data_IF_783270949590
#
_entry.id   IF_783270949590
#
_cell.length_a   1.000
_cell.length_b   1.000
_cell.length_c   1.000
_cell.angle_alpha   90.00
_cell.angle_beta   90.00
_cell.angle_gamma   90.00
#
_symmetry.space_group_name_H-M   'P 1'
#
loop_
_entity.id
_entity.type
_entity.pdbx_description
1 polymer ?
#
# COMPACT_ATOMS: atom_id res chain seq x y z
N UNK A 1 -26.51 -9.68 21.91
CA UNK A 1 -26.18 -8.58 20.79
C UNK A 1 -27.36 -8.76 19.60
N UNK A 2 -27.95 -9.62 19.26
CA UNK A 2 -29.36 -9.89 18.71
C UNK A 2 -30.58 -8.78 18.97
N UNK A 3 -30.40 -8.26 20.63
CA UNK A 3 -31.86 -7.16 20.76
C UNK A 3 -31.42 -6.04 20.29
N UNK A 4 -30.10 -5.57 19.53
CA UNK A 4 -29.49 -4.40 19.10
C UNK A 4 -29.99 -4.13 17.61
N UNK A 5 -31.03 -3.95 16.65
CA UNK A 5 -31.45 -4.17 15.42
C UNK A 5 -31.57 -3.13 14.62
N UNK A 6 -30.73 -1.46 15.33
CA UNK A 6 -30.92 0.00 14.32
C UNK A 6 -30.95 0.65 16.26
N UNK A 7 -31.34 1.91 15.10
CA UNK A 7 -31.09 3.43 15.85
C UNK A 7 -32.73 3.04 16.71
N UNK A 8 -32.28 3.23 18.21
CA UNK A 8 -33.58 4.04 19.20
C UNK A 8 -34.67 4.75 19.04
N UNK A 9 -36.00 4.27 18.96
CA UNK A 9 -37.00 5.60 18.59
C UNK A 9 -36.61 5.80 17.33
N UNK A 10 -36.62 5.24 16.07
CA UNK A 10 -35.72 6.35 14.52
C UNK A 10 -36.75 7.11 14.02
N UNK A 11 -38.19 7.21 14.61
CA UNK A 11 -39.12 7.99 14.11
C UNK A 11 -38.92 9.17 14.59
N UNK A 12 -37.99 9.59 16.35
CA UNK A 12 -37.96 10.43 17.26
C UNK A 12 -36.78 11.58 16.74
N UNK A 13 -35.98 11.46 15.92
CA UNK A 13 -34.43 11.57 15.40
C UNK A 13 -34.30 13.09 16.03
N UNK A 14 -35.48 14.38 15.42
CA UNK A 14 -34.62 15.52 16.03
C UNK A 14 -34.76 16.07 17.54
N UNK A 15 -35.16 14.83 18.74
CA UNK A 15 -35.62 15.26 20.06
C UNK A 15 -34.15 15.06 20.58
N UNK A 16 -33.81 16.16 21.34
CA UNK A 16 -32.13 16.22 21.95
C UNK A 16 -32.21 14.89 23.11
N UNK A 17 -32.90 14.63 23.84
CA UNK A 17 -33.30 13.52 24.56
C UNK A 17 -33.17 12.34 24.21
N UNK A 18 -33.79 12.13 22.63
CA UNK A 18 -33.45 11.25 21.63
C UNK A 18 -32.17 10.42 21.59
N UNK A 19 -31.49 11.24 21.03
CA UNK A 19 -30.11 11.57 20.75
C UNK A 19 -28.97 11.23 21.80
N UNK A 20 -29.20 12.04 22.94
CA UNK A 20 -28.48 11.28 24.05
C UNK A 20 -28.56 10.21 24.43
N UNK A 21 -29.51 9.64 24.65
CA UNK A 21 -30.27 8.41 24.70
C UNK A 21 -29.76 6.72 23.85
N UNK A 22 -29.61 7.41 22.44
CA UNK A 22 -28.94 6.83 21.27
C UNK A 22 -27.78 6.53 21.75
N UNK A 23 -26.69 7.58 21.76
CA UNK A 23 -24.88 7.45 21.97
C UNK A 23 -25.15 6.90 23.25
N UNK A 24 -26.15 6.51 24.29
CA UNK A 24 -25.44 6.06 24.93
C UNK A 24 -25.77 4.37 24.93
N UNK A 25 -26.84 4.44 24.39
CA UNK A 25 -26.92 2.59 23.86
C UNK A 25 -25.82 2.43 22.51
N UNK A 26 -25.63 3.31 22.20
CA UNK A 26 -24.38 2.69 20.72
C UNK A 26 -23.18 2.69 22.09
N UNK A 27 -22.84 3.51 22.78
CA UNK A 27 -21.44 3.54 23.27
C UNK A 27 -21.75 1.53 24.00
N UNK A 28 -22.66 1.33 25.09
CA UNK A 28 -22.98 0.48 25.54
C UNK A 28 -22.40 -1.11 24.63
N UNK A 29 -23.09 -0.67 23.50
CA UNK A 29 -22.93 -1.76 22.13
C UNK A 29 -21.97 -1.80 21.84
N UNK A 30 -20.89 -0.54 21.48
CA UNK A 30 -19.65 -0.98 21.03
C UNK A 30 -18.43 -1.07 22.17
N UNK A 31 -18.82 -0.53 23.42
CA UNK A 31 -18.04 -1.45 24.30
C UNK A 31 -18.06 -3.18 24.65
N UNK A 32 -19.53 -3.40 24.63
CA UNK A 32 -19.80 -4.76 24.54
C UNK A 32 -19.09 -5.43 23.46
N UNK A 33 -19.40 -5.21 22.27
CA UNK A 33 -19.35 -5.45 21.25
C UNK A 33 -17.35 -6.25 21.11
N UNK A 34 -17.01 -4.68 21.35
CA UNK A 34 -15.51 -5.33 21.04
C UNK A 34 -14.86 -5.51 22.47
N UNK A 35 -15.29 -6.32 23.71
CA UNK A 35 -15.10 -7.41 24.62
C UNK A 35 -14.98 -8.63 24.28
N UNK A 36 -16.36 -9.24 23.94
CA UNK A 36 -17.16 -10.08 22.82
C UNK A 36 -15.70 -10.33 21.98
N UNK A 37 -15.72 -9.69 21.23
CA UNK A 37 -14.44 -9.83 19.74
C UNK A 37 -13.17 -9.93 20.32
N UNK A 38 -12.85 -9.50 21.27
CA UNK A 38 -11.45 -9.81 21.62
C UNK A 38 -11.03 -11.38 22.40
N UNK A 39 -12.61 -11.63 23.52
CA UNK A 39 -12.58 -13.07 23.77
C UNK A 39 -12.26 -13.54 22.13
N UNK A 40 -13.43 -13.70 21.25
CA UNK A 40 -13.59 -14.62 20.66
C UNK A 40 -12.37 -14.76 19.45
N UNK A 41 -11.75 -13.68 19.46
CA UNK A 41 -10.04 -13.27 18.62
C UNK A 41 -9.22 -14.47 19.48
N UNK A 42 -8.89 -14.12 20.66
CA UNK A 42 -7.80 -15.09 21.54
C UNK A 42 -8.52 -16.73 21.55
N UNK A 43 -9.52 -17.07 21.44
CA UNK A 43 -10.05 -18.08 20.86
C UNK A 43 -10.21 -18.84 20.02
N UNK A 44 -9.61 -17.89 18.89
CA UNK A 44 -9.71 -18.45 17.53
C UNK A 44 -11.09 -18.90 16.89
N UNK A 45 -12.45 -18.59 17.95
CA UNK A 45 -13.75 -18.55 16.74
C UNK A 45 -13.98 -17.68 15.75
N UNK A 46 -13.52 -17.87 15.08
CA UNK A 46 -13.25 -17.01 13.91
C UNK A 46 -14.70 -16.96 13.02
N UNK A 47 -15.37 -17.63 13.42
CA UNK A 47 -16.48 -18.12 12.45
C UNK A 47 -17.78 -17.11 13.26
N UNK A 48 -17.90 -16.92 14.52
CA UNK A 48 -18.75 -16.33 15.22
C UNK A 48 -18.14 -14.63 15.03
N UNK A 49 -16.86 -14.34 15.10
CA UNK A 49 -16.46 -13.20 15.21
C UNK A 49 -17.08 -12.52 13.97
N UNK A 50 -17.13 -13.64 12.67
CA UNK A 50 -16.94 -12.62 11.36
C UNK A 50 -18.54 -12.46 11.38
N UNK A 51 -19.77 -13.41 11.79
CA UNK A 51 -21.08 -13.02 12.12
C UNK A 51 -21.27 -11.56 12.87
N UNK A 52 -20.55 -11.75 13.74
CA UNK A 52 -20.70 -10.57 14.59
C UNK A 52 -20.45 -9.34 14.04
N UNK A 53 -19.29 -8.93 13.68
CA UNK A 53 -18.68 -7.70 13.02
C UNK A 53 -19.00 -7.75 11.91
N UNK A 54 -19.75 -8.87 11.09
CA UNK A 54 -20.33 -8.42 9.48
C UNK A 54 -22.03 -7.85 10.23
N UNK A 55 -22.52 -7.71 11.08
CA UNK A 55 -23.74 -6.63 11.46
C UNK A 55 -23.32 -5.40 12.00
N UNK A 56 -22.39 -5.37 12.91
CA UNK A 56 -21.93 -4.01 13.51
C UNK A 56 -21.17 -3.41 12.58
N UNK A 57 -21.14 -4.08 11.02
CA UNK A 57 -20.13 -2.81 9.95
C UNK A 57 -21.38 -2.84 9.33
N UNK A 58 -22.02 -3.26 9.19
CA UNK A 58 -23.50 -2.82 8.32
C UNK A 58 -24.54 -1.59 8.95
N UNK A 59 -24.28 -1.42 10.56
CA UNK A 59 -24.81 -0.73 11.52
C UNK A 59 -24.29 0.35 11.21
N UNK A 60 -23.11 0.41 11.79
CA UNK A 60 -21.96 1.48 11.86
C UNK A 60 -20.77 1.15 10.85
N UNK A 61 -20.96 1.46 9.89
CA UNK A 61 -19.81 1.58 9.02
C UNK A 61 -18.72 2.13 8.84
N UNK A 62 -18.86 3.51 9.52
CA UNK A 62 -17.58 4.14 9.84
C UNK A 62 -16.77 3.94 10.97
N UNK A 63 -17.28 2.73 11.98
CA UNK A 63 -16.61 2.54 13.22
C UNK A 63 -15.44 1.43 12.92
N UNK A 64 -14.97 1.21 12.01
CA UNK A 64 -13.55 0.55 11.74
C UNK A 64 -14.06 -0.75 12.06
N UNK A 65 -14.83 -1.81 12.32
CA UNK A 65 -15.48 -2.84 12.40
C UNK A 65 -14.41 -3.59 11.21
N UNK A 66 -14.42 -3.09 9.95
CA UNK A 66 -13.93 -4.33 8.86
C UNK A 66 -12.44 -4.29 9.12
N UNK A 67 -11.75 -3.79 10.25
CA UNK A 67 -10.57 -4.23 10.63
C UNK A 67 -10.75 -5.76 11.62
N UNK A 68 -11.71 -5.84 12.07
CA UNK A 68 -11.73 -6.90 13.10
C UNK A 68 -12.31 -7.65 11.86
N UNK A 69 -13.27 -7.83 11.14
CA UNK A 69 -14.10 -8.60 10.31
C UNK A 69 -12.46 -9.07 9.54
N UNK A 70 -11.57 -8.19 9.11
CA UNK A 70 -10.15 -8.96 8.19
C UNK A 70 -9.57 -9.43 9.23
N UNK A 71 -8.96 -9.53 10.55
CA UNK A 71 -8.70 -10.60 11.07
C UNK A 71 -9.15 -11.62 11.23
N UNK A 72 -10.97 -11.92 11.00
CA UNK A 72 -11.58 -12.87 11.24
C UNK A 72 -11.40 -13.89 9.80
N UNK A 73 -11.30 -13.14 9.08
CA UNK A 73 -11.43 -14.04 7.57
C UNK A 73 -9.40 -14.12 7.39
N UNK A 74 -8.57 -13.42 7.99
CA UNK A 74 -7.62 -14.33 7.63
C UNK A 74 -7.24 -14.90 8.92
N UNK A 75 -7.81 -15.28 9.86
CA UNK A 75 -7.90 -16.31 10.48
C UNK A 75 -8.77 -18.03 10.26
N UNK A 76 -9.48 -17.38 9.37
CA UNK A 76 -10.47 -18.39 8.57
C UNK A 76 -9.89 -18.70 7.15
N UNK A 77 -8.46 -18.25 6.74
CA UNK A 77 -8.01 -18.85 5.58
C UNK A 77 -8.53 -17.85 4.44
N UNK A 78 -9.53 -17.32 4.28
CA UNK A 78 -10.29 -16.80 3.19
C UNK A 78 -9.56 -15.52 3.05
N UNK A 79 -8.43 -15.50 2.44
CA UNK A 79 -7.29 -14.57 2.20
C UNK A 79 -8.50 -13.92 1.05
N UNK A 80 -8.47 -14.15 0.02
CA UNK A 80 -9.68 -13.53 -1.39
C UNK A 80 -10.43 -12.24 -0.78
N UNK A 81 -11.33 -12.75 0.26
CA UNK A 81 -12.19 -12.11 0.90
C UNK A 81 -11.75 -11.27 1.57
N UNK A 82 -11.06 -11.14 2.74
CA UNK A 82 -10.21 -10.01 2.85
C UNK A 82 -9.51 -9.12 2.14
N UNK A 83 -9.30 -9.22 1.12
CA UNK A 83 -8.61 -8.26 -0.10
C UNK A 83 -9.82 -7.95 -0.75
N UNK A 84 -10.72 -8.30 -0.76
CA UNK A 84 -12.03 -7.64 -1.25
C UNK A 84 -12.54 -6.63 -0.27
N UNK A 85 -13.13 -6.95 0.93
CA UNK A 85 -13.16 -6.38 2.01
C UNK A 85 -12.06 -5.61 2.31
N UNK A 86 -11.20 -5.29 2.57
CA UNK A 86 -10.23 -4.00 2.14
C UNK A 86 -10.51 -3.68 1.07
N UNK A 87 -10.11 -3.33 0.09
CA UNK A 87 -10.75 -2.95 -1.56
C UNK A 87 -11.97 -2.23 -0.96
N UNK A 88 -12.96 -3.16 -1.29
CA UNK A 88 -14.58 -2.20 -1.01
C UNK A 88 -14.61 -1.15 0.35
N UNK A 89 -13.79 -1.41 1.01
CA UNK A 89 -13.70 -0.47 2.61
C UNK A 89 -12.60 0.83 2.42
N UNK A 90 -11.95 0.71 1.28
CA UNK A 90 -11.39 1.54 0.87
C UNK A 90 -11.57 2.67 0.00
N UNK A 91 -12.47 2.28 -0.95
CA UNK A 91 -13.07 2.99 -2.08
C UNK A 91 -14.47 3.74 -1.42
N UNK A 92 -14.99 2.83 -0.65
CA UNK A 92 -16.21 3.55 0.83
C UNK A 92 -15.68 4.85 1.41
N UNK A 93 -14.68 4.34 1.47
CA UNK A 93 -13.85 5.64 3.06
C UNK A 93 -13.70 6.95 2.51
N UNK A 94 -12.94 6.40 1.05
CA UNK A 94 -12.44 7.54 -0.09
C UNK A 94 -13.27 8.24 -0.83
N UNK A 95 -14.61 7.67 -0.95
CA UNK A 95 -16.29 8.51 -1.85
C UNK A 95 -16.74 9.10 -1.04
N UNK A 96 -16.99 8.64 0.43
CA UNK A 96 -17.89 8.82 1.09
C UNK A 96 -17.34 9.76 2.21
N UNK A 97 -15.85 9.98 2.74
CA UNK A 97 -15.33 11.18 3.86
C UNK A 97 -14.28 11.24 2.80
N UNK A 98 -13.68 11.05 1.87
CA UNK A 98 -12.20 11.45 1.14
C UNK A 98 -10.77 11.16 2.34
N UNK A 99 -11.12 10.40 2.90
CA UNK A 99 -10.09 9.98 4.07
C UNK A 99 -9.85 8.10 3.59
N UNK A 100 -8.20 8.16 3.63
CA UNK A 100 -7.75 6.85 3.94
C UNK A 100 -8.50 5.95 5.08
N UNK A 101 -8.12 4.42 5.24
CA UNK A 101 -8.59 3.54 6.25
C UNK A 101 -7.59 3.56 7.24
N UNK A 102 -8.31 2.98 8.53
CA UNK A 102 -7.51 3.19 9.47
C UNK A 102 -5.79 2.33 9.23
N UNK A 103 -5.20 2.83 10.24
CA UNK A 103 -3.69 2.08 9.80
C UNK A 103 -3.59 0.54 10.37
N UNK A 104 -4.02 0.05 11.03
CA UNK A 104 -4.75 -1.24 11.81
C UNK A 104 -4.77 -1.75 10.22
N UNK A 105 -5.92 -1.61 9.97
CA UNK A 105 -6.82 -2.31 8.61
C UNK A 105 -5.62 -2.30 7.36
N UNK A 106 -5.05 -1.25 7.09
CA UNK A 106 -3.48 -0.90 6.32
C UNK A 106 -2.75 -2.11 6.17
N UNK A 107 -2.34 -2.04 7.91
CA UNK A 107 -1.44 -3.01 8.74
C UNK A 107 -1.66 -4.45 8.29
N UNK A 108 -3.09 -4.84 8.22
CA UNK A 108 -3.63 -6.65 7.77
C UNK A 108 -3.38 -6.73 6.19
N UNK A 109 -3.63 -5.56 5.92
CA UNK A 109 -3.65 -5.99 4.37
C UNK A 109 -2.47 -6.02 3.43
N UNK A 110 -0.81 -5.51 4.70
CA UNK A 110 0.13 -5.25 3.72
C UNK A 110 0.70 -6.68 4.46
N UNK A 111 0.06 -6.83 5.60
CA UNK A 111 0.19 -8.92 6.22
C UNK A 111 -0.45 -9.83 5.39
N UNK A 112 -1.36 -9.56 4.65
CA UNK A 112 -1.98 -10.60 3.57
C UNK A 112 -0.84 -10.54 2.60
N UNK A 113 -0.82 -9.41 1.76
CA UNK A 113 0.09 -9.27 0.88
C UNK A 113 1.58 -9.74 0.69
N UNK A 114 2.11 -9.77 1.93
CA UNK A 114 3.23 -10.96 2.23
C UNK A 114 3.39 -12.08 2.56
N UNK A 115 2.16 -12.48 3.07
CA UNK A 115 1.53 -14.10 2.79
C UNK A 115 1.32 -14.80 1.25
N UNK A 116 0.22 -13.85 1.04
CA UNK A 116 -0.13 -14.26 -0.41
C UNK A 116 0.88 -14.20 -1.14
N UNK A 117 2.13 -13.14 -1.65
CA UNK A 117 3.05 -13.33 -2.60
C UNK A 117 3.63 -14.16 -1.94
N UNK A 118 3.75 -14.81 -1.18
CA UNK A 118 4.93 -16.02 -0.65
C UNK A 118 4.20 -17.52 -1.02
N UNK A 119 2.83 -17.60 -1.42
CA UNK A 119 2.24 -18.86 -1.91
C UNK A 119 2.01 -19.49 -3.09
N UNK A 120 1.26 -18.72 -3.92
CA UNK A 120 0.73 -19.05 -5.30
C UNK A 120 0.79 -17.89 -6.64
N UNK A 121 1.80 -17.00 -6.59
CA UNK A 121 2.01 -16.59 -7.76
C UNK A 121 2.32 -17.53 -8.95
N UNK A 122 1.37 -17.43 -9.84
CA UNK A 122 1.58 -18.62 -11.37
C UNK A 122 2.73 -17.89 -12.59
N UNK A 123 3.70 -18.36 -13.03
CA UNK A 123 5.00 -17.39 -12.84
C UNK A 123 4.31 -16.67 -13.98
N UNK A 124 2.95 -16.50 -15.03
CA UNK A 124 2.64 -15.28 -15.62
C UNK A 124 2.77 -14.38 -14.90
N UNK A 125 1.89 -14.11 -13.64
CA UNK A 125 1.33 -12.97 -12.71
C UNK A 125 2.97 -12.40 -12.47
N UNK A 126 3.84 -13.38 -11.99
CA UNK A 126 5.52 -12.59 -11.65
C UNK A 126 5.49 -12.39 -12.88
N UNK A 127 5.78 -12.86 -13.82
CA UNK A 127 5.97 -11.78 -15.21
C UNK A 127 5.11 -10.84 -15.69
N UNK A 128 4.35 -11.04 -15.86
CA UNK A 128 3.35 -9.04 -15.82
C UNK A 128 4.09 -8.19 -14.94
N UNK A 129 3.99 -8.95 -13.35
CA UNK A 129 4.32 -7.76 -12.12
C UNK A 129 6.28 -7.27 -12.48
N UNK A 130 6.94 -7.81 -13.26
CA UNK A 130 8.31 -7.73 -13.33
C UNK A 130 8.14 -7.18 -15.08
N UNK A 131 7.43 -6.56 -16.06
CA UNK A 131 7.42 -5.71 -17.12
C UNK A 131 7.52 -4.45 -16.48
N UNK A 132 8.40 -3.79 -17.55
CA UNK A 132 8.21 -2.29 -16.99
C UNK A 132 6.85 -1.92 -17.72
N UNK A 133 6.13 -0.69 -17.15
CA UNK A 133 5.31 0.05 -17.47
C UNK A 133 5.00 0.33 -19.07
N UNK A 134 3.93 0.19 -19.91
CA UNK A 134 4.31 0.92 -21.25
C UNK A 134 4.54 1.94 -21.79
N UNK A 135 4.65 2.93 -20.87
CA UNK A 135 5.16 4.12 -20.67
C UNK A 135 7.10 4.37 -20.36
N UNK A 136 7.47 3.23 -19.47
CA UNK A 136 8.38 3.48 -18.93
C UNK A 136 9.67 2.63 -20.26
N UNK A 137 9.18 1.67 -21.20
CA UNK A 137 10.15 1.06 -22.20
C UNK A 137 9.92 1.50 -23.24
N UNK A 138 10.86 2.68 -22.97
CA UNK A 138 11.80 3.54 -23.54
C UNK A 138 12.79 4.06 -23.22
N UNK A 139 14.02 3.71 -23.48
CA UNK A 139 15.58 3.93 -23.72
C UNK A 139 16.12 3.26 -22.42
N UNK A 140 17.38 3.66 -21.68
CA UNK A 140 18.34 3.57 -21.01
C UNK A 140 17.05 3.03 -19.49
N UNK A 141 17.32 2.00 -18.42
CA UNK A 141 16.52 1.65 -17.53
C UNK A 141 16.66 2.37 -16.44
N UNK A 142 16.54 3.46 -15.55
CA UNK A 142 16.24 4.47 -14.69
C UNK A 142 15.67 3.88 -13.30
N UNK A 143 16.62 3.60 -12.52
CA UNK A 143 16.55 2.49 -11.37
C UNK A 143 16.82 2.97 -10.23
N UNK A 144 16.22 3.07 -8.80
CA UNK A 144 17.07 3.43 -7.81
C UNK A 144 18.13 3.23 -7.43
N UNK A 145 18.80 3.73 -6.46
CA UNK A 145 20.27 3.49 -5.99
C UNK A 145 20.38 2.08 -5.73
N UNK A 146 19.77 1.35 -4.84
CA UNK A 146 19.64 -0.05 -4.67
C UNK A 146 19.27 -1.01 -6.25
N UNK A 147 18.70 -0.27 -6.73
CA UNK A 147 18.78 -1.35 -8.55
C UNK A 147 19.59 -1.13 -9.03
N UNK A 148 20.54 0.11 -9.10
CA UNK A 148 21.15 0.07 -9.47
C UNK A 148 22.52 -0.97 -9.44
N UNK A 149 22.68 -0.71 -7.79
CA UNK A 149 23.80 -1.74 -7.41
C UNK A 149 23.91 -2.85 -7.67
N UNK A 150 22.42 -3.52 -7.71
CA UNK A 150 21.95 -4.89 -8.13
C UNK A 150 22.40 -5.35 -9.29
N UNK A 151 22.02 -4.39 -10.67
CA UNK A 151 21.86 -4.44 -12.04
C UNK A 151 23.93 -4.48 -12.05
N UNK A 152 24.34 -3.47 -11.57
CA UNK A 152 25.79 -3.87 -12.08
C UNK A 152 26.27 -4.85 -11.37
N UNK A 153 26.18 -5.58 -10.40
CA UNK A 153 26.73 -6.87 -10.07
C UNK A 153 26.49 -7.63 -10.49
N UNK A 154 25.04 -7.70 -11.35
CA UNK A 154 24.20 -9.04 -11.93
C UNK A 154 25.08 -8.65 -13.47
N UNK A 155 25.14 -7.73 -13.93
CA UNK A 155 25.99 -7.67 -15.28
C UNK A 155 27.51 -7.60 -14.94
N UNK A 156 28.50 -7.43 -13.97
CA UNK A 156 29.41 -8.05 -13.92
C UNK A 156 29.66 -9.32 -13.72
N UNK A 157 28.80 -10.25 -13.07
CA UNK A 157 28.80 -11.61 -13.26
C UNK A 157 28.83 -12.06 -14.85
N UNK A 158 28.18 -11.51 -15.34
CA UNK A 158 27.64 -12.27 -16.36
C UNK A 158 28.51 -11.86 -17.32
N UNK A 159 29.46 -10.79 -17.14
CA UNK A 159 30.53 -10.08 -17.64
C UNK A 159 31.90 -10.99 -17.57
N UNK A 160 32.13 -11.93 -16.65
CA UNK A 160 32.76 -12.70 -16.18
C UNK A 160 32.75 -13.66 -17.16
N UNK A 161 32.12 -14.18 -17.57
CA UNK A 161 31.62 -15.90 -18.54
C UNK A 161 32.18 -15.08 -20.18
N UNK A 162 32.25 -14.03 -20.49
CA UNK A 162 32.03 -13.54 -21.57
C UNK A 162 33.83 -12.44 -21.64
N UNK A 163 34.32 -12.43 -20.59
CA UNK A 163 35.36 -11.62 -20.96
C UNK A 163 35.62 -10.11 -21.14
N UNK A 164 33.98 -9.63 -21.21
CA UNK A 164 34.02 -8.30 -21.38
C UNK A 164 33.29 -7.48 -20.36
N UNK A 165 34.20 -6.59 -19.20
CA UNK A 165 33.93 -6.10 -18.05
C UNK A 165 32.86 -4.82 -18.22
N UNK A 166 32.07 -4.45 -17.44
CA UNK A 166 31.06 -3.88 -17.96
C UNK A 166 31.88 -2.04 -17.70
N UNK A 167 31.19 -0.96 -18.22
CA UNK A 167 31.52 0.28 -18.22
C UNK A 167 30.86 0.52 -17.07
N UNK A 168 31.24 1.56 -16.01
CA UNK A 168 30.52 2.37 -15.84
C UNK A 168 30.76 4.18 -15.67
N UNK A 169 30.02 5.22 -15.65
CA UNK A 169 29.95 6.61 -16.00
C UNK A 169 29.56 7.07 -14.96
N UNK A 170 30.05 8.27 -14.98
CA UNK A 170 29.87 9.30 -13.11
C UNK A 170 29.99 10.20 -14.30
N UNK A 171 28.74 11.27 -13.98
CA UNK A 171 28.17 12.35 -15.46
C UNK A 171 28.14 13.54 -13.96
N UNK A 172 28.78 14.61 -14.10
CA UNK A 172 28.65 15.62 -13.36
C UNK A 172 28.73 17.12 -13.58
N UNK A 173 27.20 17.61 -13.24
CA UNK A 173 26.86 18.96 -14.16
C UNK A 173 28.37 19.86 -13.07
N UNK A 174 28.79 20.58 -13.86
CA UNK A 174 30.20 21.19 -13.16
C UNK A 174 29.62 22.92 -12.97
N UNK A 175 30.04 24.03 -12.52
CA UNK A 175 30.33 25.14 -12.77
C UNK A 175 31.23 25.38 -13.84
N UNK A 176 31.37 26.61 -14.54
CA UNK A 176 32.30 27.50 -15.38
C UNK A 176 33.25 27.38 -14.58
N UNK A 177 33.89 26.85 -13.85
CA UNK A 177 35.15 26.71 -13.00
C UNK A 177 35.42 25.28 -13.11
N UNK A 178 34.72 24.36 -13.12
CA UNK A 178 34.75 23.18 -13.20
C UNK A 178 34.56 22.63 -11.47
N UNK A 179 34.10 23.24 -11.03
CA UNK A 179 33.62 22.57 -9.48
C UNK A 179 32.03 21.85 -9.71
N UNK A 180 31.75 20.69 -9.06
CA UNK A 180 30.30 20.30 -8.90
C UNK A 180 29.30 21.73 -8.57
N UNK A 181 28.50 22.01 -9.59
CA UNK A 181 27.43 23.02 -9.67
C UNK A 181 26.89 22.68 -7.64
N UNK A 182 26.28 24.27 -7.17
CA UNK A 182 25.62 24.02 -6.23
C UNK A 182 24.42 23.61 -6.15
N UNK A 183 23.61 23.29 -5.50
CA UNK A 183 22.03 22.80 -5.29
C UNK A 183 21.43 24.31 -5.75
N UNK A 184 19.55 23.95 -5.93
CA UNK A 184 19.05 24.90 -6.28
C UNK A 184 18.49 24.56 -7.78
N UNK A 185 17.10 25.10 -7.43
CA UNK A 185 16.20 25.27 -9.11
C UNK A 185 16.99 25.11 -10.04
N UNK A 186 17.55 25.87 -10.23
CA UNK A 186 18.93 25.68 -12.23
C UNK A 186 19.58 24.34 -11.99
N UNK A 187 20.03 24.04 -10.87
CA UNK A 187 20.73 22.33 -11.16
C UNK A 187 19.63 21.46 -11.25
N UNK A 188 18.58 21.40 -10.50
CA UNK A 188 17.34 20.22 -10.57
C UNK A 188 16.84 20.19 -12.02
N UNK A 189 16.99 21.53 -13.02
CA UNK A 189 16.43 21.43 -14.02
C UNK A 189 17.43 21.23 -14.87
N UNK A 190 18.15 21.31 -14.91
CA UNK A 190 19.82 20.61 -15.61
C UNK A 190 19.77 19.48 -14.96
N UNK A 191 19.63 19.01 -14.29
CA UNK A 191 19.76 17.98 -13.53
C UNK A 191 18.62 16.62 -14.09
N UNK A 192 17.43 17.32 -14.63
CA UNK A 192 16.11 16.67 -15.11
C UNK A 192 16.10 16.52 -16.39
N UNK A 193 17.09 17.48 -17.42
CA UNK A 193 16.96 17.11 -18.38
C UNK A 193 18.49 16.53 -18.93
N UNK A 194 19.52 16.62 -18.36
CA UNK A 194 20.81 15.30 -18.59
C UNK A 194 19.81 13.86 -18.52
N UNK A 195 19.01 13.46 -17.31
CA UNK A 195 18.87 12.41 -17.19
C UNK A 195 17.87 12.13 -18.34
N UNK A 196 16.66 13.29 -18.78
CA UNK A 196 15.84 12.58 -20.07
C UNK A 196 16.80 12.72 -21.18
N UNK A 197 18.23 13.43 -21.77
CA UNK A 197 18.80 12.83 -22.66
C UNK A 197 20.02 11.88 -22.80
N UNK A 198 19.76 11.53 -21.42
CA UNK A 198 20.99 10.40 -20.61
C UNK A 198 19.80 8.69 -21.16
N UNK A 199 18.51 9.42 -21.01
CA UNK A 199 17.68 8.18 -21.15
C UNK A 199 17.43 7.46 -22.49
N UNK A 200 17.50 8.81 -23.16
CA UNK A 200 17.42 8.62 -24.87
C UNK A 200 18.62 7.92 -25.30
N UNK A 201 19.50 8.52 -25.11
CA UNK A 201 21.04 8.15 -26.01
C UNK A 201 21.16 6.87 -25.53
N UNK A 202 20.87 6.75 -24.06
CA UNK A 202 22.01 5.23 -23.79
C UNK A 202 20.97 4.27 -24.26
N UNK A 203 21.56 2.68 -24.26
CA UNK A 203 20.89 1.32 -24.75
C UNK A 203 20.44 1.36 -24.40
N UNK A 204 18.94 0.53 -24.89
CA UNK A 204 17.63 -0.09 -23.98
C UNK A 204 18.48 -1.04 -22.89
N UNK A 205 19.77 -1.60 -22.96
CA UNK A 205 20.54 -2.49 -22.16
C UNK A 205 21.00 -1.29 -21.17
N UNK A 206 21.39 -0.31 -21.18
CA UNK A 206 22.00 0.46 -20.10
C UNK A 206 21.09 0.78 -19.13
N UNK A 207 21.45 1.15 -18.06
CA UNK A 207 20.91 1.26 -16.45
C UNK A 207 21.30 2.71 -16.03
N UNK A 208 20.77 3.43 -15.58
CA UNK A 208 21.20 4.75 -14.98
C UNK A 208 20.65 5.02 -13.96
N UNK A 209 20.90 5.83 -12.96
CA UNK A 209 20.47 6.50 -11.38
C UNK A 209 21.00 7.84 -11.48
N UNK A 210 19.94 8.33 -11.07
CA UNK A 210 20.07 10.29 -10.33
C UNK A 210 20.94 10.18 -9.20
N UNK A 211 21.75 10.78 -8.86
CA UNK A 211 22.38 10.70 -7.97
C UNK A 211 22.23 12.16 -7.03
N UNK A 212 21.47 12.89 -7.82
CA UNK A 212 20.81 14.29 -6.90
C UNK A 212 19.96 13.92 -6.24
N UNK A 213 19.99 14.01 -4.73
CA UNK A 213 19.21 13.78 -3.72
C UNK A 213 17.39 14.27 -3.74
N UNK A 214 16.97 13.34 -4.09
CA UNK A 214 15.19 13.52 -3.32
C UNK A 214 15.38 14.62 -2.73
N UNK A 215 14.83 15.45 -2.78
CA UNK A 215 13.90 16.63 -2.29
C UNK A 215 13.07 15.87 -1.11
N UNK A 216 13.23 16.06 0.27
CA UNK A 216 12.52 16.23 1.78
C UNK A 216 11.03 16.54 1.40
#
# INVERSE_FOLDING_TARGET
>A
MELYTGEFLADFGEEEWVQAERAQLKKVYSDALKEVSEYLLKNEEFDELQKLTSVASELYPFDEWQAVQMQALIGLERYKEAMKLYEQTSKHYFEELGVTPSEKLVEQYRYLGSRMGSRHRVIEEVQADLQESPGEKGGAFFCSLAGFRDCYRLVYRMSELNGQMPWLMLCTITDGKGYPAKGGPRLDRMSEKLLEVMKRSLRHSDFLQNTARPSM
#
